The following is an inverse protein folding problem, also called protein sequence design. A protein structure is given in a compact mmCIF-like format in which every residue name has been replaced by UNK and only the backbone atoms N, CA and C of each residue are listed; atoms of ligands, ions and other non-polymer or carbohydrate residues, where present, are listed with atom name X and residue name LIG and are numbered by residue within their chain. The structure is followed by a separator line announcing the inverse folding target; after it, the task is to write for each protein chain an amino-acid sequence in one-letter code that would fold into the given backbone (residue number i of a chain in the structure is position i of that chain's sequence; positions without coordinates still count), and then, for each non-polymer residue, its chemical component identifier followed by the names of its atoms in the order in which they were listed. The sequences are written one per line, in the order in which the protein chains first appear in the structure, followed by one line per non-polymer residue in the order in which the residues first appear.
data_IF_918182975516
#
_entry.id   IF_918182975516
#
_cell.length_a   1.000
_cell.length_b   1.000
_cell.length_c   1.000
_cell.angle_alpha   90.00
_cell.angle_beta   90.00
_cell.angle_gamma   90.00
#
_symmetry.space_group_name_H-M   'P 1'
#
loop_
_entity.id
_entity.type
_entity.pdbx_description
1 polymer ?
#
# COMPACT_ATOMS: atom_id res chain seq x y z
N UNK A 1 -6.09 -9.45 -36.26
CA UNK A 1 -6.93 -9.44 -35.52
C UNK A 1 -6.38 -9.08 -34.17
N UNK A 2 -6.46 -7.67 -33.85
CA UNK A 2 -6.87 -7.96 -32.03
C UNK A 2 -5.77 -7.35 -31.09
N UNK A 3 -4.57 -6.95 -31.80
CA UNK A 3 -3.66 -6.22 -31.02
C UNK A 3 -3.66 -5.15 -29.65
N UNK A 4 -4.60 -4.52 -30.54
CA UNK A 4 -5.52 -3.18 -29.24
C UNK A 4 -6.06 -3.87 -28.36
N UNK A 5 -7.07 -4.80 -28.75
CA UNK A 5 -7.84 -5.61 -27.62
C UNK A 5 -7.07 -6.48 -26.55
N UNK A 6 -6.13 -6.95 -27.17
CA UNK A 6 -4.93 -7.82 -26.73
C UNK A 6 -4.23 -6.94 -25.55
N UNK A 7 -3.74 -5.85 -25.72
CA UNK A 7 -2.99 -4.98 -25.44
C UNK A 7 -4.20 -4.44 -24.18
N UNK A 8 -5.34 -4.12 -24.53
CA UNK A 8 -6.37 -3.46 -23.48
C UNK A 8 -6.25 -5.11 -22.22
N UNK A 9 -7.43 -5.94 -22.97
CA UNK A 9 -7.19 -7.15 -21.88
C UNK A 9 -5.99 -7.28 -20.91
N UNK A 10 -4.99 -7.46 -21.45
CA UNK A 10 -3.54 -7.26 -20.99
C UNK A 10 -3.50 -6.39 -20.10
N UNK A 11 -3.41 -5.17 -19.90
CA UNK A 11 -3.95 -4.18 -19.09
C UNK A 11 -4.87 -4.41 -18.36
N UNK A 12 -6.02 -4.96 -18.00
CA UNK A 12 -6.73 -5.28 -17.49
C UNK A 12 -6.88 -6.40 -16.47
N UNK A 13 -6.05 -7.61 -17.04
CA UNK A 13 -5.44 -8.35 -16.38
C UNK A 13 -4.27 -8.14 -15.33
N UNK A 14 -3.55 -7.03 -15.52
CA UNK A 14 -2.67 -6.46 -14.60
C UNK A 14 -2.96 -5.47 -13.64
N UNK A 15 -4.29 -5.52 -13.73
CA UNK A 15 -4.98 -4.90 -12.31
C UNK A 15 -5.46 -5.68 -11.28
N UNK A 16 -5.78 -7.11 -11.72
CA UNK A 16 -6.74 -7.85 -10.89
C UNK A 16 -5.60 -8.82 -10.29
N UNK A 17 -6.04 -9.69 -8.85
CA UNK A 17 -4.74 -10.59 -8.21
C UNK A 17 -4.50 -11.58 -9.05
N UNK A 18 -3.04 -11.88 -8.83
CA UNK A 18 -2.92 -13.66 -9.62
C UNK A 18 -3.76 -14.59 -9.53
N UNK A 19 -4.48 -14.54 -8.74
CA UNK A 19 -5.36 -15.78 -8.69
C UNK A 19 -6.87 -15.28 -9.61
N UNK A 20 -7.06 -14.14 -9.60
CA UNK A 20 -7.99 -13.93 -10.63
C UNK A 20 -7.41 -13.78 -12.10
N UNK A 21 -6.39 -13.52 -12.01
CA UNK A 21 -5.91 -13.41 -13.50
C UNK A 21 -6.02 -14.80 -14.30
N UNK A 22 -5.49 -15.57 -12.93
CA UNK A 22 -4.96 -17.12 -13.21
C UNK A 22 -6.08 -17.81 -13.94
N UNK A 23 -7.38 -17.34 -12.95
CA UNK A 23 -8.87 -17.84 -13.35
C UNK A 23 -9.29 -17.54 -15.02
N UNK A 24 -9.10 -16.26 -15.76
CA UNK A 24 -9.19 -16.14 -17.22
C UNK A 24 -8.34 -17.63 -17.81
N UNK A 25 -7.63 -17.89 -17.65
CA UNK A 25 -6.91 -18.96 -18.50
C UNK A 25 -8.23 -20.07 -18.70
N UNK A 26 -9.40 -20.28 -18.01
CA UNK A 26 -10.44 -21.74 -18.17
C UNK A 26 -11.45 -20.32 -18.80
N UNK A 27 -11.56 -19.58 -19.11
CA UNK A 27 -12.61 -18.86 -19.76
C UNK A 27 -12.60 -19.27 -21.53
N UNK A 28 -13.70 -19.61 -21.69
CA UNK A 28 -14.21 -20.25 -23.41
C UNK A 28 -13.43 -19.33 -24.41
N UNK A 29 -13.33 -17.48 -24.10
CA UNK A 29 -12.80 -16.97 -24.87
C UNK A 29 -11.22 -17.10 -25.38
N UNK A 30 -10.84 -17.53 -26.39
CA UNK A 30 -9.63 -17.25 -26.70
C UNK A 30 -8.65 -16.28 -26.45
N UNK A 31 -9.15 -15.38 -26.35
CA UNK A 31 -8.05 -14.00 -25.98
C UNK A 31 -7.72 -13.64 -24.42
N UNK A 32 -9.07 -14.24 -23.62
CA UNK A 32 -8.80 -13.94 -21.90
C UNK A 32 -8.45 -15.11 -21.38
N UNK A 33 -8.28 -16.68 -22.06
CA UNK A 33 -7.61 -17.72 -22.10
C UNK A 33 -5.80 -17.74 -22.12
N UNK A 34 -5.76 -16.79 -23.28
CA UNK A 34 -4.20 -16.63 -23.48
C UNK A 34 -3.79 -15.63 -22.66
N UNK A 35 -4.29 -14.73 -22.43
CA UNK A 35 -4.02 -13.64 -21.32
C UNK A 35 -3.40 -14.16 -20.07
N UNK A 36 -4.41 -15.22 -19.48
CA UNK A 36 -5.03 -15.65 -18.40
C UNK A 36 -3.25 -16.90 -17.86
N UNK A 37 -3.43 -17.86 -19.13
CA UNK A 37 -2.31 -18.36 -19.62
C UNK A 37 -0.39 -17.82 -19.05
N UNK A 38 -1.12 -16.44 -20.16
CA UNK A 38 0.77 -15.86 -19.94
C UNK A 38 0.74 -14.74 -18.37
N UNK A 39 -0.57 -14.59 -17.79
CA UNK A 39 -0.07 -14.05 -16.30
C UNK A 39 0.03 -15.05 -15.39
N UNK A 40 -0.85 -16.38 -15.67
CA UNK A 40 -0.12 -17.31 -14.70
C UNK A 40 1.58 -17.79 -14.82
N UNK A 41 1.88 -17.71 -16.28
CA UNK A 41 3.35 -17.96 -16.42
C UNK A 41 4.78 -16.99 -15.93
N UNK A 42 4.03 -15.93 -16.48
CA UNK A 42 4.81 -14.82 -16.43
C UNK A 42 4.98 -13.77 -15.47
N UNK A 43 3.93 -13.80 -14.85
CA UNK A 43 3.48 -12.91 -13.55
C UNK A 43 4.42 -12.84 -12.08
N UNK A 44 5.07 -11.94 -12.21
CA UNK A 44 6.02 -12.11 -10.75
C UNK A 44 5.90 -10.95 -9.70
N UNK A 45 5.15 -11.61 -8.34
CA UNK A 45 4.72 -10.17 -7.44
C UNK A 45 6.24 -10.63 -6.20
N UNK A 46 6.32 -9.05 -5.86
CA UNK A 46 7.52 -8.83 -5.21
C UNK A 46 6.81 -8.10 -3.89
N UNK A 47 7.89 -8.28 -3.04
CA UNK A 47 8.05 -7.48 -2.10
C UNK A 47 8.83 -6.20 -1.80
N UNK A 48 8.34 -4.73 -1.97
CA UNK A 48 9.83 -4.40 -1.87
C UNK A 48 10.15 -3.97 -0.37
N UNK A 49 11.06 -3.55 -0.14
CA UNK A 49 11.61 -2.92 1.45
C UNK A 49 12.46 -2.20 1.57
N UNK A 50 11.97 -0.49 2.10
CA UNK A 50 13.18 0.53 1.67
C UNK A 50 13.50 0.57 2.95
N UNK A 51 14.64 1.12 3.77
CA UNK A 51 14.91 1.30 5.05
C UNK A 51 15.50 2.83 4.78
N UNK A 52 14.66 3.99 5.72
CA UNK A 52 14.87 5.05 5.33
C UNK A 52 15.81 5.41 6.88
N UNK A 53 16.65 6.32 7.02
CA UNK A 53 17.72 6.82 8.30
C UNK A 53 17.97 7.80 8.27
N UNK A 54 17.68 8.58 8.98
CA UNK A 54 18.29 9.99 9.24
C UNK A 54 18.14 10.87 7.95
N UNK A 55 16.60 10.46 7.18
CA UNK A 55 16.49 10.91 5.94
C UNK A 55 17.07 10.42 4.55
N UNK A 56 18.18 9.15 4.24
CA UNK A 56 18.28 8.83 3.50
C UNK A 56 18.19 7.62 3.30
N UNK A 57 18.56 6.81 2.15
CA UNK A 57 17.77 5.63 1.85
C UNK A 57 19.42 4.36 2.11
N UNK A 58 19.09 3.97 3.07
CA UNK A 58 20.05 3.20 3.88
C UNK A 58 19.78 1.34 3.08
N UNK A 59 19.05 1.22 2.82
CA UNK A 59 18.05 -0.42 2.39
C UNK A 59 17.20 -0.58 0.98
N UNK A 60 17.45 -0.75 0.28
CA UNK A 60 16.46 -1.22 -0.80
C UNK A 60 16.20 -2.11 -1.69
N UNK A 61 15.58 -3.41 -1.30
CA UNK A 61 15.56 -4.28 -1.74
C UNK A 61 14.03 -4.63 -2.63
N UNK A 62 14.11 -5.52 -3.92
CA UNK A 62 13.25 -6.27 -3.95
C UNK A 62 13.35 -7.64 -3.93
N UNK A 63 12.39 -8.05 -3.45
CA UNK A 63 12.49 -10.00 -3.07
C UNK A 63 11.14 -10.27 -3.78
N UNK A 64 11.19 -11.31 -4.63
CA UNK A 64 9.94 -12.12 -5.19
C UNK A 64 9.63 -12.89 -3.87
N UNK A 65 7.95 -13.15 -4.05
CA UNK A 65 7.31 -13.68 -2.93
C UNK A 65 7.29 -14.99 -2.55
N UNK A 66 8.15 -15.43 -3.59
CA UNK A 66 8.20 -17.12 -4.08
C UNK A 66 9.54 -17.75 -3.27
N UNK A 67 10.18 -16.50 -2.68
CA UNK A 67 11.81 -16.47 -1.61
C UNK A 67 12.90 -16.94 -3.15
N UNK A 68 12.52 -17.52 -3.93
CA UNK A 68 13.30 -17.70 -4.97
C UNK A 68 14.62 -16.78 -5.45
N UNK A 69 14.48 -15.01 -5.64
CA UNK A 69 15.30 -14.24 -5.90
C UNK A 69 15.28 -13.10 -5.13
N UNK A 70 16.30 -12.25 -4.61
CA UNK A 70 15.94 -10.99 -4.72
C UNK A 70 16.91 -10.24 -5.26
N UNK A 71 16.25 -9.15 -6.27
CA UNK A 71 16.59 -8.49 -7.31
C UNK A 71 17.22 -7.12 -6.88
N UNK A 72 17.98 -6.41 -7.37
CA UNK A 72 18.42 -5.02 -7.06
C UNK A 72 17.89 -4.56 -7.90
N UNK A 73 17.07 -3.34 -7.54
CA UNK A 73 16.14 -2.61 -8.16
C UNK A 73 16.93 -1.78 -9.32
N UNK A 74 18.23 -1.60 -9.09
CA UNK A 74 19.00 -1.15 -10.47
C UNK A 74 19.02 -2.77 -11.77
N UNK A 75 19.02 -3.37 -11.40
CA UNK A 75 18.86 -4.84 -12.01
C UNK A 75 17.22 -5.07 -12.84
N UNK A 76 16.22 -4.61 -11.49
CA UNK A 76 14.83 -4.81 -12.12
C UNK A 76 14.57 -3.64 -13.16
N UNK A 77 15.17 -2.48 -13.03
CA UNK A 77 15.22 -1.56 -13.94
C UNK A 77 15.30 -1.42 -15.63
N UNK A 78 16.50 -2.77 -15.72
CA UNK A 78 16.91 -3.41 -17.03
C UNK A 78 16.04 -4.20 -17.99
N UNK A 79 15.48 -5.06 -16.69
CA UNK A 79 14.54 -6.12 -17.50
C UNK A 79 13.03 -5.74 -18.24
N UNK A 80 12.44 -6.80 -18.76
CA UNK A 80 10.60 -5.79 -18.85
C UNK A 80 9.85 -6.25 -17.74
N UNK A 81 9.73 -5.49 -16.52
CA UNK A 81 8.83 -5.42 -15.58
C UNK A 81 7.60 -5.73 -15.75
N UNK A 82 6.89 -5.64 -17.15
CA UNK A 82 5.89 -5.72 -17.67
C UNK A 82 4.58 -6.08 -16.99
N UNK A 83 4.61 -7.49 -16.53
CA UNK A 83 4.18 -8.72 -15.67
C UNK A 83 4.82 -8.84 -14.07
N UNK A 84 5.24 -7.73 -13.60
CA UNK A 84 6.11 -7.24 -12.38
C UNK A 84 5.06 -6.63 -11.64
N UNK A 85 4.81 -6.62 -10.27
CA UNK A 85 4.09 -5.98 -9.19
C UNK A 85 4.76 -6.22 -7.71
N UNK A 86 4.26 -5.43 -6.87
CA UNK A 86 4.67 -5.23 -5.97
C UNK A 86 3.61 -5.11 -4.87
N UNK A 87 3.15 -6.35 -4.24
CA UNK A 87 2.40 -6.57 -3.46
C UNK A 87 2.06 -6.12 -2.17
N UNK A 88 3.50 -5.92 -1.69
CA UNK A 88 3.31 -5.56 -0.79
C UNK A 88 5.01 -4.16 -0.12
N UNK A 89 4.61 -3.54 -0.17
CA UNK A 89 5.64 -2.06 0.21
C UNK A 89 6.20 -1.94 1.60
N UNK A 90 7.15 -2.25 1.98
CA UNK A 90 7.60 -1.81 3.52
C UNK A 90 8.59 -0.90 3.75
N UNK A 91 7.99 0.21 4.05
CA UNK A 91 8.55 1.55 4.04
C UNK A 91 9.01 2.00 5.74
N UNK A 92 10.67 2.08 5.64
CA UNK A 92 10.92 2.08 7.29
C UNK A 92 11.41 3.13 7.56
N UNK A 93 11.13 3.73 8.60
CA UNK A 93 11.92 5.06 9.18
C UNK A 93 12.52 5.22 10.91
N UNK A 94 13.92 5.12 10.51
CA UNK A 94 14.85 5.03 11.39
C UNK A 94 15.87 5.92 12.07
N UNK A 95 16.41 5.87 13.29
CA UNK A 95 16.45 6.93 14.15
C UNK A 95 18.19 6.96 13.77
N UNK A 96 18.88 6.13 13.12
CA UNK A 96 20.60 6.19 13.56
C UNK A 96 21.37 7.19 12.68
N UNK A 97 22.81 6.78 13.21
CA UNK A 97 23.39 8.17 13.08
C UNK A 97 23.85 7.65 11.87
N UNK A 98 24.13 6.83 10.67
CA UNK A 98 24.70 6.49 9.93
C UNK A 98 24.91 7.40 8.68
N UNK A 99 26.27 7.51 7.37
CA UNK A 99 26.19 8.29 6.83
C UNK A 99 25.46 8.92 5.54
N UNK A 100 25.46 10.32 5.40
CA UNK A 100 24.36 10.51 4.37
C UNK A 100 24.33 10.52 3.00
N UNK A 101 24.71 9.52 2.26
CA UNK A 101 25.65 9.72 1.13
C UNK A 101 24.48 8.85 -0.25
N UNK A 102 23.16 8.36 0.19
CA UNK A 102 22.51 7.93 -1.09
C UNK A 102 21.32 8.59 -0.91
N UNK A 103 20.48 8.79 -1.88
CA UNK A 103 19.46 9.48 -2.57
C UNK A 103 19.12 8.47 -3.00
N UNK A 104 17.42 7.59 -3.43
CA UNK A 104 17.14 6.94 -3.94
C UNK A 104 16.75 6.91 -5.24
N UNK A 105 17.93 7.37 -6.22
CA UNK A 105 17.17 8.07 -7.33
C UNK A 105 16.06 7.41 -8.47
N UNK A 106 16.12 5.86 -8.22
CA UNK A 106 15.44 5.27 -8.23
C UNK A 106 14.43 4.83 -8.70
N UNK A 107 13.65 5.75 -7.24
CA UNK A 107 11.90 5.24 -7.06
C UNK A 107 11.08 6.03 -8.04
N UNK A 108 11.31 7.01 -8.01
CA UNK A 108 10.34 7.45 -9.31
C UNK A 108 10.09 6.76 -10.24
N UNK A 109 11.22 6.35 -11.04
CA UNK A 109 10.99 5.24 -11.84
C UNK A 109 10.37 4.19 -12.00
N UNK A 110 11.14 3.30 -10.22
CA UNK A 110 9.87 2.40 -9.87
C UNK A 110 8.10 2.55 -9.58
N UNK A 111 8.36 3.33 -9.38
CA UNK A 111 6.41 3.96 -9.14
C UNK A 111 6.05 3.88 -10.41
N UNK A 112 6.60 4.09 -11.37
CA UNK A 112 5.86 4.52 -12.61
C UNK A 112 5.82 3.29 -13.39
N UNK A 113 7.14 2.54 -13.65
CA UNK A 113 6.80 0.96 -13.89
C UNK A 113 6.02 0.33 -13.51
N UNK A 114 6.19 0.04 -11.96
CA UNK A 114 5.32 -1.51 -11.06
C UNK A 114 4.14 -0.85 -10.31
N UNK A 115 3.08 -1.05 -10.08
CA UNK A 115 2.17 -0.80 -9.74
C UNK A 115 2.71 -1.65 -8.01
N UNK A 116 1.82 -0.48 -7.18
CA UNK A 116 2.48 -0.99 -5.78
C UNK A 116 0.69 -1.25 -5.66
N UNK A 117 0.33 -2.29 -4.49
CA UNK A 117 -0.86 -2.69 -4.06
C UNK A 117 -1.46 -2.16 -2.73
N UNK A 118 -0.30 -2.67 -1.81
CA UNK A 118 -0.33 -2.57 -0.20
C UNK A 118 1.18 -1.15 0.17
N UNK A 119 0.72 -0.67 0.73
CA UNK A 119 1.90 0.30 1.77
C UNK A 119 1.87 -0.05 3.36
N UNK A 120 2.76 -0.63 3.60
CA UNK A 120 3.44 -1.15 5.15
C UNK A 120 4.11 0.49 5.73
N UNK A 121 3.67 1.30 6.37
CA UNK A 121 4.28 2.07 6.95
C UNK A 121 4.86 1.89 8.42
N UNK A 122 6.09 1.78 8.93
CA UNK A 122 6.63 1.57 10.29
C UNK A 122 7.53 2.97 10.25
N UNK A 123 6.90 3.51 11.34
CA UNK A 123 7.58 4.73 11.70
C UNK A 123 8.34 4.69 13.33
N UNK A 124 9.50 5.01 13.05
CA UNK A 124 10.06 5.05 14.40
C UNK A 124 11.05 6.52 13.86
N UNK A 125 10.87 7.14 13.01
CA UNK A 125 11.89 8.71 12.74
C UNK A 125 11.28 9.67 13.53
N UNK A 126 11.82 10.64 13.02
CA UNK A 126 11.31 12.74 13.02
C UNK A 126 10.45 12.88 12.31
N UNK A 127 9.71 13.69 12.54
CA UNK A 127 8.82 14.77 11.15
C UNK A 127 9.19 15.21 10.37
N UNK A 128 10.58 15.88 10.66
CA UNK A 128 11.56 16.77 9.99
C UNK A 128 11.51 15.63 8.50
N UNK A 129 11.84 14.17 8.41
CA UNK A 129 12.27 13.13 7.58
C UNK A 129 11.12 12.96 6.48
N UNK A 130 10.36 12.99 7.25
CA UNK A 130 8.87 12.63 6.49
C UNK A 130 8.48 13.49 5.43
N UNK A 131 8.58 14.93 5.80
CA UNK A 131 8.54 15.95 4.44
C UNK A 131 9.71 15.51 3.72
N UNK A 132 10.82 15.94 3.81
CA UNK A 132 11.71 15.45 2.71
C UNK A 132 11.50 14.12 2.03
N UNK A 133 11.74 12.85 2.71
CA UNK A 133 11.20 11.87 1.90
C UNK A 133 9.35 11.73 1.80
N UNK A 134 8.59 12.68 1.17
CA UNK A 134 7.30 12.87 1.28
C UNK A 134 7.22 11.88 -0.32
N UNK A 135 7.98 11.79 -1.21
CA UNK A 135 8.05 11.02 -2.25
C UNK A 135 7.83 9.62 -2.23
N UNK A 136 8.17 9.02 -1.45
CA UNK A 136 8.33 7.41 -0.61
C UNK A 136 7.12 7.04 -0.25
N UNK A 137 6.62 7.89 0.89
CA UNK A 137 4.71 7.37 1.07
C UNK A 137 4.00 8.38 0.08
N UNK A 138 3.91 9.41 -0.23
CA UNK A 138 2.60 9.72 -1.20
C UNK A 138 2.32 8.66 -2.66
N UNK A 139 2.50 7.56 -2.73
CA UNK A 139 2.43 6.63 -2.97
C UNK A 139 0.98 6.37 -3.53
N UNK A 140 0.05 5.62 -4.83
CA UNK A 140 -1.05 5.76 -5.29
C UNK A 140 -1.34 3.92 -4.69
N UNK A 141 -1.66 3.41 -3.37
CA UNK A 141 -1.76 2.41 -3.11
C UNK A 141 -3.48 1.76 -2.81
N UNK A 142 -3.68 0.78 -3.05
CA UNK A 142 -5.17 0.29 -2.44
C UNK A 142 -5.06 0.18 -0.68
N UNK A 143 -4.14 -0.15 -0.03
CA UNK A 143 -3.84 -1.15 1.10
C UNK A 143 -2.83 0.20 1.64
N UNK A 144 -3.04 0.78 2.62
CA UNK A 144 -2.72 1.48 3.35
C UNK A 144 -2.05 0.78 5.02
N UNK A 145 -1.26 0.36 5.62
CA UNK A 145 -0.95 0.32 7.05
C UNK A 145 -0.13 0.88 7.39
N UNK A 146 -0.78 1.30 8.96
CA UNK A 146 0.66 2.03 9.65
C UNK A 146 0.62 1.13 11.06
N UNK A 147 1.84 1.47 11.29
CA UNK A 147 2.29 1.15 12.82
C UNK A 147 1.30 2.18 14.24
N UNK A 148 2.39 2.10 15.15
CA UNK A 148 2.05 2.54 16.51
C UNK A 148 2.02 4.67 15.90
N UNK A 149 3.20 4.41 15.56
CA UNK A 149 3.18 6.10 14.98
C UNK A 149 2.53 6.01 13.73
N UNK A 150 1.69 7.94 13.66
CA UNK A 150 1.54 7.76 12.29
C UNK A 150 1.67 9.81 12.49
N UNK A 151 1.71 9.81 11.62
CA UNK A 151 2.01 11.26 11.36
C UNK A 151 0.94 11.75 10.33
N UNK A 152 0.37 13.25 10.71
CA UNK A 152 -0.99 13.59 10.23
C UNK A 152 -0.82 14.03 8.82
N UNK A 153 0.29 14.55 8.32
CA UNK A 153 0.94 14.42 6.69
C UNK A 153 0.36 12.91 6.14
N UNK A 154 0.86 11.97 6.58
CA UNK A 154 0.59 10.29 6.25
C UNK A 154 -0.65 9.99 5.71
N UNK A 155 -1.46 10.27 7.23
CA UNK A 155 -3.00 9.96 6.91
C UNK A 155 -3.63 11.11 6.40
N UNK A 156 -3.40 12.34 6.07
CA UNK A 156 -4.21 13.51 5.36
C UNK A 156 -4.06 12.96 4.12
N UNK A 157 -2.60 12.76 3.65
CA UNK A 157 -2.72 12.20 2.05
C UNK A 157 -3.51 10.60 1.83
N UNK A 158 -3.04 10.01 2.39
CA UNK A 158 -4.01 8.73 2.53
C UNK A 158 -5.32 8.72 2.44
N UNK A 159 -5.74 9.07 3.70
CA UNK A 159 -7.52 9.31 3.68
C UNK A 159 -8.17 10.35 2.59
N UNK A 160 -7.28 11.18 1.67
CA UNK A 160 -8.11 12.37 1.43
C UNK A 160 -7.78 12.92 0.26
N UNK A 161 -6.24 12.56 -0.33
CA UNK A 161 -5.80 12.67 -1.60
C UNK A 161 -5.61 10.98 -2.56
N UNK A 162 -5.43 10.27 -1.84
CA UNK A 162 -5.25 8.56 -2.61
C UNK A 162 -6.64 8.17 -3.01
N UNK A 163 -6.30 8.73 -4.23
CA UNK A 163 -8.17 8.10 -5.05
C UNK A 163 -7.81 6.33 -5.00
N UNK A 164 -6.55 5.81 -5.14
CA UNK A 164 -7.02 4.60 -5.25
C UNK A 164 -7.21 3.14 -3.70
N UNK A 165 -7.14 4.19 -2.50
CA UNK A 165 -7.54 3.53 -0.80
C UNK A 165 -8.55 2.62 -1.14
N UNK A 166 -8.54 2.13 -0.47
CA UNK A 166 -9.45 0.79 -0.44
C UNK A 166 -9.52 0.47 1.05
N UNK A 167 -8.61 0.16 1.51
CA UNK A 167 -8.49 -0.52 2.72
C UNK A 167 -7.00 0.26 3.66
N UNK A 168 -7.92 0.75 4.88
CA UNK A 168 -6.57 1.86 5.95
C UNK A 168 -6.87 1.26 7.03
N UNK A 169 -5.39 0.48 6.94
CA UNK A 169 -4.82 -0.46 8.34
C UNK A 169 -4.08 0.33 9.79
N UNK A 170 -4.64 0.11 10.95
CA UNK A 170 -3.89 0.15 11.90
C UNK A 170 -3.30 -0.83 13.12
N UNK A 171 -2.24 -0.96 12.34
CA UNK A 171 -1.65 -2.11 13.44
C UNK A 171 -0.95 -1.91 14.89
N UNK A 172 -1.15 -2.53 15.84
CA UNK A 172 -0.28 -2.25 17.28
C UNK A 172 -1.00 -0.84 17.84
N UNK A 173 -2.19 -0.01 17.08
CA UNK A 173 -2.57 0.93 17.23
C UNK A 173 -3.52 0.98 18.54
N UNK A 174 -3.48 2.42 19.38
CA UNK A 174 -4.56 3.01 20.39
C UNK A 174 -5.99 2.32 19.41
N UNK A 175 -6.84 1.67 19.93
CA UNK A 175 -8.56 1.59 19.50
C UNK A 175 -9.34 3.33 19.42
N UNK A 176 -8.65 3.94 20.01
CA UNK A 176 -9.83 5.49 19.77
C UNK A 176 -9.05 5.97 18.70
N UNK A 177 -7.49 6.20 18.08
CA UNK A 177 -6.89 6.80 17.30
C UNK A 177 -7.67 5.94 16.08
N UNK A 178 -8.16 4.43 15.84
CA UNK A 178 -8.85 3.89 14.54
C UNK A 178 -10.14 4.74 14.36
N UNK A 179 -10.86 5.03 15.53
CA UNK A 179 -12.35 5.95 15.95
C UNK A 179 -12.09 7.01 15.29
N UNK A 180 -10.86 7.70 15.62
CA UNK A 180 -10.94 9.05 15.12
C UNK A 180 -10.08 9.70 13.57
N UNK A 181 -9.86 8.20 13.47
CA UNK A 181 -10.02 8.23 11.93
C UNK A 181 -10.54 7.77 10.88
N UNK A 182 -11.65 7.11 11.56
CA UNK A 182 -13.13 7.41 11.09
C UNK A 182 -13.55 8.09 10.90
N UNK A 183 -13.60 8.96 12.10
CA UNK A 183 -14.45 10.21 12.33
C UNK A 183 -13.62 11.45 11.44
N UNK A 184 -12.49 11.39 11.69
CA UNK A 184 -12.13 12.16 10.38
C UNK A 184 -12.37 11.66 8.97
N UNK A 185 -12.65 10.51 8.37
CA UNK A 185 -12.99 10.27 6.41
C UNK A 185 -14.37 10.78 6.59
N UNK A 186 -15.55 10.32 7.73
CA UNK A 186 -16.49 10.76 7.57
C UNK A 186 -16.89 12.58 7.30
N UNK A 187 -15.90 12.91 8.39
CA UNK A 187 -16.24 14.41 8.11
C UNK A 187 -15.26 15.15 7.45
N UNK A 188 -14.51 14.86 6.22
CA UNK A 188 -14.01 14.90 5.26
C UNK A 188 -12.53 16.32 5.88
N UNK A 189 -12.18 16.06 7.86
CA UNK A 189 -11.43 16.69 7.86
C UNK A 189 -10.87 16.12 9.14
N UNK A 190 -9.03 16.33 9.03
CA UNK A 190 -8.50 15.62 10.02
C UNK A 190 -8.61 15.90 11.62
N UNK A 191 -9.12 15.43 12.04
CA UNK A 191 -9.21 14.90 13.82
C UNK A 191 -7.56 15.35 14.53
N UNK A 192 -7.76 15.91 15.65
CA UNK A 192 -6.36 15.45 16.43
C UNK A 192 -6.27 14.06 16.83
N UNK A 193 -4.69 13.52 16.78
CA UNK A 193 -4.95 11.85 16.85
C UNK A 193 -4.21 11.91 18.56
N UNK A 194 -4.87 12.37 19.67
CA UNK A 194 -4.37 12.46 21.29
C UNK A 194 -4.92 10.82 21.58
N UNK A 195 -4.13 10.08 21.90
CA UNK A 195 -3.96 8.55 22.57
C UNK A 195 -5.01 8.37 24.12
N UNK A 196 -5.84 7.91 23.57
CA UNK A 196 -6.95 7.63 25.51
C UNK A 196 -6.54 6.12 25.90
N UNK A 197 -6.93 5.88 26.39
CA UNK A 197 -6.78 4.57 26.66
C UNK A 197 -7.37 3.36 26.17
N UNK A 198 -7.01 1.95 25.74
CA UNK A 198 -7.28 1.18 24.60
C UNK A 198 -8.69 0.63 25.62
N UNK A 199 -9.87 0.85 25.10
CA UNK A 199 -11.27 0.06 25.18
C UNK A 199 -11.66 -0.55 23.82
N UNK A 200 -11.62 -1.70 24.05
CA UNK A 200 -12.46 -2.98 23.13
C UNK A 200 -14.17 -2.30 22.59
N UNK A 201 -14.47 -2.20 23.69
CA UNK A 201 -15.73 -1.93 23.56
C UNK A 201 -16.05 -0.62 23.03
N UNK A 202 -15.50 0.15 23.07
CA UNK A 202 -15.91 1.52 21.98
C UNK A 202 -15.76 1.42 20.61
N UNK A 203 -14.88 0.85 20.09
CA UNK A 203 -14.88 0.13 18.52
C UNK A 203 -15.93 -0.65 18.01
N UNK A 204 -16.68 -1.56 19.07
CA UNK A 204 -17.93 -2.11 18.49
C UNK A 204 -19.12 -1.13 19.08
N UNK A 205 -19.04 -0.38 19.91
CA UNK A 205 -19.89 1.43 20.03
C UNK A 205 -19.98 1.93 18.28
N UNK A 206 -18.68 2.11 18.72
CA UNK A 206 -18.28 2.99 17.24
C UNK A 206 -18.84 2.28 15.85
N UNK A 207 -19.81 0.71 15.82
CA UNK A 207 -20.37 0.32 14.52
C UNK A 207 -18.77 -1.03 13.69
N UNK A 208 -17.68 -0.85 14.49
CA UNK A 208 -16.73 -1.95 13.90
C UNK A 208 -17.15 -3.09 14.05
N UNK A 209 -17.17 -4.05 13.39
CA UNK A 209 -17.85 -5.73 13.23
C UNK A 209 -16.22 -6.46 13.54
N UNK A 210 -16.38 -7.19 14.60
CA UNK A 210 -15.10 -8.36 14.61
C UNK A 210 -15.00 -9.36 13.50
N UNK A 211 -14.35 -9.42 12.68
CA UNK A 211 -13.85 -10.51 11.47
C UNK A 211 -12.71 -11.16 12.13
N UNK A 212 -12.65 -12.32 12.01
CA UNK A 212 -11.27 -13.30 12.57
C UNK A 212 -10.63 -12.32 13.64
N UNK A 213 -9.60 -12.15 13.81
CA UNK A 213 -8.61 -11.59 14.26
C UNK A 213 -8.53 -9.80 14.21
N UNK A 214 -9.37 -8.97 13.57
CA UNK A 214 -9.28 -7.60 13.52
C UNK A 214 -11.02 -7.32 13.78
N UNK A 215 -10.86 -6.09 13.51
CA UNK A 215 -12.31 -5.54 13.94
C UNK A 215 -12.08 -4.44 12.58
N UNK A 216 -13.25 -4.49 12.46
CA UNK A 216 -13.69 -3.74 10.57
C UNK A 216 -14.37 -2.45 10.68
N UNK A 217 -14.56 -1.62 10.00
CA UNK A 217 -15.88 -1.00 9.90
C UNK A 217 -15.82 -0.40 8.02
N UNK A 218 -16.65 -0.47 7.24
CA UNK A 218 -16.99 0.63 6.10
C UNK A 218 -17.24 1.47 6.27
N UNK A 219 -16.48 2.47 5.46
CA UNK A 219 -17.22 3.83 6.26
C UNK A 219 -16.99 5.34 4.59
N UNK A 220 -18.15 5.49 4.40
CA UNK A 220 -17.95 6.48 3.38
C UNK A 220 -17.34 7.92 3.76
N UNK A 221 -16.64 8.64 2.78
CA UNK A 221 -15.93 10.12 3.24
C UNK A 221 -16.34 10.24 1.89
N UNK A 222 -15.09 11.71 1.79
CA UNK A 222 -14.79 12.67 0.70
C UNK A 222 -13.04 12.38 0.52
N UNK A 223 -13.23 12.25 -0.85
CA UNK A 223 -11.70 12.00 -1.40
C UNK A 223 -11.66 12.49 -2.61
N UNK A 224 -10.51 13.79 -3.01
CA UNK A 224 -10.65 14.61 -3.73
C UNK A 224 -11.98 15.29 -4.54
N UNK A 225 -12.70 15.56 -3.71
CA UNK A 225 -14.52 16.21 -3.51
C UNK A 225 -15.25 15.13 -4.64
N UNK A 226 -14.74 13.38 -4.52
CA UNK A 226 -15.43 12.17 -4.81
C UNK A 226 -15.77 11.59 -3.23
N UNK A 227 -17.45 11.32 -3.47
CA UNK A 227 -17.88 10.10 -2.13
C UNK A 227 -17.04 9.07 -2.45
N UNK A 228 -16.26 8.56 -1.57
CA UNK A 228 -15.67 7.12 -1.02
C UNK A 228 -16.10 6.42 -0.07
N UNK A 229 -15.81 4.79 -0.85
CA UNK A 229 -15.89 3.88 0.56
C UNK A 229 -14.44 3.53 0.95
N UNK A 230 -14.23 3.52 2.11
CA UNK A 230 -12.84 3.33 2.39
C UNK A 230 -13.12 1.96 3.46
N UNK A 231 -12.50 0.91 4.11
CA UNK A 231 -12.43 -0.33 4.93
C UNK A 231 -11.49 0.21 5.90
N UNK A 232 -12.07 0.68 7.54
CA UNK A 232 -11.23 0.84 8.04
C UNK A 232 -11.05 -0.39 9.07
N UNK A 233 -9.77 -0.46 9.17
CA UNK A 233 -9.20 -1.94 10.29
C UNK A 233 -8.01 -2.00 11.10
N UNK A 234 -8.78 -2.77 12.09
CA UNK A 234 -7.20 -2.69 13.21
C UNK A 234 -7.53 -3.89 13.89
N UNK A 235 -6.14 -4.83 14.57
CA UNK A 235 -6.11 -5.86 14.95
C UNK A 235 -6.10 -6.00 16.37
N UNK A 236 -6.73 -7.03 17.46
CA UNK A 236 -6.52 -7.24 18.84
C UNK A 236 -5.25 -6.78 18.88
N UNK A 237 -4.75 -6.43 19.89
CA UNK A 237 -3.92 -6.99 21.13
C UNK A 237 -3.79 -7.85 21.73
#
# INVERSE_FOLDING_TARGET
MNHLLFAFVDSVAHLVSKDSAGKFANLQSKLWCNVGLVHQKKRVEYSLSVTVNSGTVDFCELQAQNGAHSVLIAEALRDNFKYARILTYYLIFTKSAVDKTKKFAYFPALLNMIPIYKLLLFNGGSTTHLVENSHLWKVPVEKVSFGNEMHSEELEYHMFENDNLKTFEIRFGHYDKVIKCVNSFESGRMQPLIGTANNRHELLKAGFVRQNEAYEKSVVGVCNGKAKTVKFRTFGR
#
